data_IF_766811855068
#
_entry.id   IF_766811855068
#
_cell.length_a   1.000
_cell.length_b   1.000
_cell.length_c   1.000
_cell.angle_alpha   90.00
_cell.angle_beta   90.00
_cell.angle_gamma   90.00
#
_symmetry.space_group_name_H-M   'P 1'
#
loop_
_entity.id
_entity.type
_entity.pdbx_description
1 polymer ?
#
# COMPACT_ATOMS: atom_id res chain seq x y z
N UNK A 1 -4.17 25.34 24.61
CA UNK A 1 -5.20 24.75 24.00
C UNK A 1 -4.16 24.02 22.98
N UNK A 2 -4.75 22.48 23.11
CA UNK A 2 -3.76 21.39 22.39
C UNK A 2 -4.71 21.10 21.08
N UNK A 3 -4.02 20.94 19.94
CA UNK A 3 -4.75 20.56 18.96
C UNK A 3 -4.61 19.18 18.94
N UNK A 4 -5.82 18.68 19.08
CA UNK A 4 -6.00 17.35 18.75
C UNK A 4 -5.64 16.92 17.00
N UNK A 5 -5.37 16.82 16.82
CA UNK A 5 -4.68 16.06 15.13
C UNK A 5 -6.36 15.42 14.99
N UNK A 6 -7.07 14.82 14.83
CA UNK A 6 -8.46 14.30 14.83
C UNK A 6 -8.59 13.92 13.42
N UNK A 7 -7.38 12.61 13.15
CA UNK A 7 -7.43 11.81 11.74
C UNK A 7 -8.98 11.66 11.41
N UNK A 8 -9.67 11.99 10.94
CA UNK A 8 -11.19 10.72 10.55
C UNK A 8 -10.99 9.90 10.62
N UNK A 9 -11.89 9.54 11.00
CA UNK A 9 -12.02 8.01 10.72
C UNK A 9 -12.24 7.13 9.33
N UNK A 10 -11.15 6.36 9.17
CA UNK A 10 -11.25 6.07 7.74
C UNK A 10 -12.12 5.05 7.63
N UNK A 11 -12.74 5.12 6.32
CA UNK A 11 -14.04 4.64 6.22
C UNK A 11 -14.14 3.22 6.22
N UNK A 12 -15.04 2.54 6.54
CA UNK A 12 -14.73 0.70 6.75
C UNK A 12 -14.76 -0.17 5.41
N UNK A 13 -15.07 0.32 4.07
CA UNK A 13 -15.09 -0.36 3.42
C UNK A 13 -13.31 0.05 2.47
N UNK A 14 -13.00 0.92 3.08
CA UNK A 14 -11.38 1.40 2.90
C UNK A 14 -10.55 0.26 3.64
N UNK A 15 -11.02 -0.18 4.64
CA UNK A 15 -10.45 -0.94 5.48
C UNK A 15 -10.24 -2.42 4.96
N UNK A 16 -11.16 -2.83 4.32
CA UNK A 16 -11.43 -4.16 3.68
C UNK A 16 -10.45 -4.38 2.15
N UNK A 17 -10.05 -2.84 1.47
CA UNK A 17 -9.57 -3.51 0.31
C UNK A 17 -7.82 -3.32 0.59
N UNK A 18 -7.43 -1.94 1.41
CA UNK A 18 -6.04 -2.19 1.44
C UNK A 18 -5.48 -2.88 2.82
N UNK A 19 -6.01 -3.63 3.37
CA UNK A 19 -5.60 -5.15 4.29
C UNK A 19 -5.25 -6.13 3.37
N UNK A 20 -6.23 -6.12 2.29
CA UNK A 20 -6.36 -8.29 1.45
C UNK A 20 -5.12 -7.65 0.21
N UNK A 21 -4.03 -5.96 -0.17
CA UNK A 21 -2.76 -6.15 -0.28
C UNK A 21 -1.84 -6.67 -0.12
N UNK A 22 -2.18 -6.29 1.31
CA UNK A 22 -0.76 -6.00 2.00
C UNK A 22 -0.97 -7.28 2.74
N UNK A 23 -1.95 -8.17 3.19
CA UNK A 23 -1.50 -9.36 3.80
C UNK A 23 -0.55 -10.15 2.90
N UNK A 24 0.50 -10.59 3.76
CA UNK A 24 1.34 -12.03 2.97
C UNK A 24 0.50 -12.92 2.67
N UNK A 25 1.20 -13.43 1.16
CA UNK A 25 0.45 -14.76 0.73
C UNK A 25 0.37 -15.70 1.45
N UNK A 26 -0.78 -16.30 1.44
CA UNK A 26 -1.29 -17.68 2.42
C UNK A 26 -0.11 -18.43 2.40
N UNK A 27 1.07 -18.73 1.37
CA UNK A 27 2.05 -19.44 1.34
C UNK A 27 3.46 -18.86 1.90
N UNK A 28 3.09 -17.64 2.09
CA UNK A 28 3.95 -16.79 3.12
C UNK A 28 3.71 -17.00 4.69
N UNK A 29 2.81 -17.19 5.08
CA UNK A 29 1.97 -17.42 5.66
C UNK A 29 2.55 -18.76 7.01
N UNK A 30 2.55 -18.86 7.89
CA UNK A 30 2.78 -19.93 9.09
C UNK A 30 1.14 -20.29 9.54
N UNK A 31 1.72 -21.47 10.18
CA UNK A 31 0.26 -22.19 9.63
C UNK A 31 -0.17 -21.33 11.48
N UNK A 32 0.25 -20.95 12.05
CA UNK A 32 0.22 -20.30 13.12
C UNK A 32 -0.76 -18.90 12.92
N UNK A 33 -0.11 -17.90 11.92
CA UNK A 33 -0.72 -17.22 11.10
C UNK A 33 -2.12 -17.20 10.73
N UNK A 34 -1.99 -18.32 9.99
CA UNK A 34 -3.65 -18.77 9.20
C UNK A 34 -4.43 -19.63 10.08
N UNK A 35 -3.98 -19.92 11.20
CA UNK A 35 -4.98 -20.35 12.63
C UNK A 35 -5.63 -18.93 13.28
N UNK A 36 -5.07 -18.08 13.08
CA UNK A 36 -4.94 -16.78 13.31
C UNK A 36 -5.05 -17.03 15.18
N UNK A 37 -3.95 -17.67 15.19
CA UNK A 37 -2.79 -17.41 16.77
C UNK A 37 -2.03 -17.07 16.77
N UNK A 38 -1.63 -16.18 15.40
CA UNK A 38 -0.68 -15.33 15.55
C UNK A 38 -0.56 -14.29 14.60
N UNK A 39 -0.29 -12.58 15.02
CA UNK A 39 -0.74 -11.62 14.13
C UNK A 39 0.30 -12.00 12.41
N UNK A 40 -0.43 -11.71 11.63
CA UNK A 40 -0.57 -11.81 10.13
C UNK A 40 0.77 -11.18 9.84
N UNK A 41 1.40 -10.13 10.67
CA UNK A 41 2.52 -9.28 9.93
C UNK A 41 3.80 -9.96 10.87
N UNK A 42 3.43 -9.78 12.40
CA UNK A 42 4.87 -9.67 13.37
C UNK A 42 4.80 -11.90 13.82
N UNK A 43 4.26 -12.31 13.29
CA UNK A 43 4.04 -13.71 14.10
C UNK A 43 4.04 -13.88 15.82
N UNK A 44 4.08 -12.42 15.66
CA UNK A 44 3.79 -12.64 17.80
C UNK A 44 2.55 -12.57 18.01
N UNK A 45 2.05 -13.12 19.24
CA UNK A 45 0.66 -14.03 19.93
C UNK A 45 -0.10 -12.60 20.79
N UNK A 46 0.66 -11.51 20.78
CA UNK A 46 -0.37 -10.94 21.75
C UNK A 46 -1.33 -10.17 21.32
N UNK A 47 -2.52 -9.95 22.15
CA UNK A 47 -3.65 -8.96 21.78
C UNK A 47 -3.74 -8.91 20.56
N UNK A 48 -4.04 -9.62 19.72
CA UNK A 48 -4.67 -10.11 18.87
C UNK A 48 -5.90 -9.86 18.36
N UNK A 49 -6.71 -9.26 17.27
CA UNK A 49 -7.79 -8.75 16.99
C UNK A 49 -7.96 -9.69 15.56
N UNK A 50 -9.77 -9.74 15.77
CA UNK A 50 -9.81 -10.31 14.13
C UNK A 50 -9.50 -9.61 13.35
N UNK A 51 -9.13 -9.80 12.45
CA UNK A 51 -9.29 -8.72 10.79
C UNK A 51 -10.12 -9.40 10.28
N UNK A 52 -11.14 -8.82 9.73
CA UNK A 52 -12.00 -9.17 8.76
C UNK A 52 -11.86 -8.90 7.22
N UNK A 53 -10.51 -9.10 6.52
CA UNK A 53 -10.66 -9.06 5.26
C UNK A 53 -11.33 -9.90 4.45
N UNK A 54 -11.56 -10.94 4.43
CA UNK A 54 -12.42 -11.68 3.90
C UNK A 54 -13.46 -12.61 5.10
N UNK A 55 -14.62 -13.56 4.67
CA UNK A 55 -14.84 -14.35 5.48
C UNK A 55 -14.46 -15.48 5.05
N UNK A 56 -14.00 -16.03 6.78
CA UNK A 56 -13.47 -17.87 6.38
C UNK A 56 -11.82 -17.42 6.97
N UNK A 57 -11.24 -16.17 6.44
CA UNK A 57 -9.46 -17.03 6.40
C UNK A 57 -9.26 -16.27 7.86
N UNK A 58 -9.73 -16.29 8.77
CA UNK A 58 -9.06 -16.46 10.90
C UNK A 58 -7.96 -15.27 11.22
N UNK A 59 -7.64 -14.40 10.20
CA UNK A 59 -6.75 -13.68 10.04
C UNK A 59 -6.75 -12.79 11.27
N UNK A 60 -5.49 -12.78 12.50
CA UNK A 60 -5.56 -11.51 13.24
C UNK A 60 -4.36 -10.99 13.12
N UNK A 61 -4.68 -9.83 13.97
CA UNK A 61 -2.99 -8.45 13.94
C UNK A 61 -3.56 -8.69 15.17
N UNK A 62 -2.39 -8.04 15.58
CA UNK A 62 -1.75 -7.34 17.08
C UNK A 62 -2.13 -5.80 16.91
N UNK A 63 -2.41 -4.89 17.96
CA UNK A 63 -2.89 -3.86 17.80
C UNK A 63 -2.00 -2.95 17.06
N UNK A 64 -0.34 -3.10 17.69
CA UNK A 64 0.86 -2.57 17.05
C UNK A 64 0.97 -2.45 15.61
N UNK A 65 0.37 -3.49 14.70
CA UNK A 65 1.33 -3.68 13.28
C UNK A 65 -0.32 -3.34 13.07
N UNK A 66 -1.55 -2.96 13.25
CA UNK A 66 -2.20 -2.63 12.92
C UNK A 66 -2.49 -1.03 12.62
N UNK A 67 -1.84 -0.36 13.58
CA UNK A 67 -1.58 1.11 13.77
C UNK A 67 -1.00 1.25 12.89
N UNK A 68 0.55 0.74 12.23
CA UNK A 68 1.10 1.21 11.61
C UNK A 68 0.85 0.87 10.08
N UNK A 69 0.40 -0.43 9.70
CA UNK A 69 -0.54 -0.92 8.74
C UNK A 69 -1.36 0.52 8.46
N UNK A 70 -2.41 0.79 9.17
CA UNK A 70 -3.59 1.72 8.70
C UNK A 70 -2.82 2.71 8.47
N UNK A 71 -1.65 3.81 9.42
CA UNK A 71 -0.98 4.82 8.93
C UNK A 71 -0.63 4.92 7.73
N UNK A 72 0.10 3.91 7.37
CA UNK A 72 0.89 3.30 5.92
C UNK A 72 -0.26 3.90 5.36
N UNK A 73 -1.57 3.00 5.10
CA UNK A 73 -2.45 2.86 3.91
C UNK A 73 -3.23 4.42 3.76
N UNK A 74 -3.07 4.92 4.94
CA UNK A 74 -3.76 6.38 4.80
C UNK A 74 -3.13 7.57 4.01
N UNK A 75 -1.51 7.37 4.99
CA UNK A 75 -0.32 8.19 4.21
C UNK A 75 -0.17 7.80 2.12
N UNK A 76 -0.50 6.65 2.04
CA UNK A 76 -0.58 6.33 0.30
C UNK A 76 -1.94 7.22 0.05
N UNK A 77 -2.89 6.86 0.76
CA UNK A 77 -4.05 7.42 -0.27
C UNK A 77 -4.40 9.31 -0.11
N UNK A 78 -3.84 9.66 0.94
CA UNK A 78 -3.39 11.46 1.03
C UNK A 78 -2.49 11.69 -0.08
N UNK A 79 -1.54 10.87 -0.69
CA UNK A 79 -0.82 10.57 -1.64
C UNK A 79 -1.23 10.61 -3.10
N UNK A 80 -1.71 9.32 -3.30
CA UNK A 80 -2.80 9.21 -4.27
C UNK A 80 -4.00 9.86 -4.54
N UNK A 81 -4.13 10.66 -4.18
CA UNK A 81 -5.71 11.95 -3.90
C UNK A 81 -4.53 13.41 -4.34
N UNK A 82 -3.53 13.85 -4.04
CA UNK A 82 -2.42 14.33 -4.58
C UNK A 82 -2.17 14.12 -6.12
N UNK A 83 -1.65 13.01 -6.34
CA UNK A 83 -1.61 12.60 -7.63
C UNK A 83 -2.37 12.47 -8.52
N UNK A 84 -3.72 12.64 -8.36
CA UNK A 84 -4.70 12.02 -9.24
C UNK A 84 -5.04 13.42 -9.44
N UNK A 85 -5.35 14.17 -8.63
CA UNK A 85 -5.98 15.69 -9.09
C UNK A 85 -4.95 16.81 -9.54
N UNK A 86 -3.17 16.24 -9.79
CA UNK A 86 -2.67 17.16 -9.89
C UNK A 86 -1.91 17.16 -11.38
N UNK A 87 -1.77 17.57 -12.15
CA UNK A 87 -1.65 18.06 -13.61
C UNK A 87 0.10 17.57 -13.78
N UNK A 88 0.83 18.77 -12.49
CA UNK A 88 2.27 18.27 -12.48
C UNK A 88 2.56 17.06 -11.84
N UNK A 89 1.82 16.44 -10.99
CA UNK A 89 2.37 14.70 -10.85
C UNK A 89 2.14 14.14 -12.28
N UNK A 90 1.73 14.24 -13.36
CA UNK A 90 1.33 13.28 -14.34
C UNK A 90 2.65 12.64 -15.05
N UNK A 91 3.89 13.47 -14.34
CA UNK A 91 5.49 12.87 -14.79
C UNK A 91 6.06 12.55 -14.23
N UNK A 92 6.17 13.43 -12.99
CA UNK A 92 6.98 13.16 -11.84
C UNK A 92 6.65 13.93 -10.49
N UNK A 93 6.99 13.86 -9.39
CA UNK A 93 6.64 14.38 -8.07
C UNK A 93 6.68 15.92 -8.50
N UNK A 94 5.52 16.67 -7.75
CA UNK A 94 5.39 18.22 -7.96
C UNK A 94 5.84 18.46 -6.62
N UNK A 95 6.20 19.76 -5.95
CA UNK A 95 6.96 20.38 -4.79
C UNK A 95 5.92 19.96 -3.83
N UNK A 96 5.28 20.17 -3.90
CA UNK A 96 4.27 20.17 -2.92
C UNK A 96 3.24 18.37 -2.67
N UNK A 97 3.94 17.46 -3.64
CA UNK A 97 3.69 15.86 -3.14
C UNK A 97 4.93 15.84 -2.32
N UNK A 98 6.00 16.33 -2.14
CA UNK A 98 7.38 15.89 -1.51
C UNK A 98 7.04 15.70 -0.69
N UNK A 99 6.09 16.54 0.31
CA UNK A 99 5.82 15.86 1.91
C UNK A 99 5.65 15.09 2.22
N UNK A 100 4.30 14.83 1.21
CA UNK A 100 3.25 13.57 1.36
C UNK A 100 3.76 12.33 0.79
N UNK A 101 4.65 12.35 0.09
CA UNK A 101 5.19 10.94 -0.13
C UNK A 101 6.32 11.13 1.44
N UNK A 102 7.21 11.56 1.27
CA UNK A 102 7.75 11.84 2.30
C UNK A 102 7.08 11.25 3.45
N UNK A 103 5.80 11.42 3.76
CA UNK A 103 5.29 10.67 5.18
C UNK A 103 4.62 9.58 4.85
N UNK A 104 4.42 8.97 3.26
CA UNK A 104 4.19 8.03 3.26
C UNK A 104 5.41 6.76 3.28
N UNK A 105 6.84 8.04 3.16
CA UNK A 105 8.05 6.59 3.12
C UNK A 105 8.15 6.83 4.62
N UNK A 106 7.82 7.37 5.50
CA UNK A 106 8.16 7.24 6.77
C UNK A 106 7.44 5.95 7.26
N UNK A 107 6.15 6.26 7.40
CA UNK A 107 4.80 5.13 7.07
C UNK A 107 5.29 4.00 6.70
N UNK A 108 5.47 3.59 5.58
CA UNK A 108 6.12 2.66 4.78
C UNK A 108 7.22 1.88 5.86
N UNK A 109 7.90 2.46 5.97
CA UNK A 109 9.16 1.89 6.52
C UNK A 109 8.91 1.17 8.30
N UNK A 110 8.05 2.21 8.77
CA UNK A 110 7.22 1.77 10.28
C UNK A 110 6.65 0.55 10.16
N UNK A 111 6.20 0.61 8.59
CA UNK A 111 5.41 -0.89 8.79
C UNK A 111 5.55 -2.13 8.05
N UNK A 112 6.73 -2.01 7.15
CA UNK A 112 7.57 -3.34 6.21
C UNK A 112 8.84 -3.32 6.93
N UNK A 113 9.02 -2.24 7.01
CA UNK A 113 10.85 -2.38 7.37
C UNK A 113 11.78 -2.70 5.97
N UNK A 114 10.91 -1.42 4.94
CA UNK A 114 12.19 -1.86 3.85
C UNK A 114 11.59 0.13 3.16
N UNK A 115 12.49 0.45 2.67
CA UNK A 115 12.03 1.45 2.20
C UNK A 115 11.74 1.30 0.53
N UNK A 116 11.92 0.40 -0.05
CA UNK A 116 11.68 -0.15 -1.43
C UNK A 116 9.67 -0.22 -1.54
N UNK A 117 9.61 -0.37 -2.93
CA UNK A 117 8.11 -0.94 -3.94
C UNK A 117 8.67 -1.19 -4.77
N UNK A 118 7.99 -2.23 -5.43
CA UNK A 118 7.59 -2.48 -6.87
C UNK A 118 6.66 -1.69 -7.25
N UNK A 119 7.63 -1.70 -8.98
CA UNK A 119 6.81 -1.07 -9.56
C UNK A 119 5.66 -1.94 -10.27
N UNK A 120 4.66 -1.84 -10.44
CA UNK A 120 3.66 -2.53 -11.47
C UNK A 120 3.95 -3.36 -12.80
N UNK A 121 4.49 -2.02 -13.25
CA UNK A 121 4.82 -2.37 -15.01
C UNK A 121 6.14 -2.71 -15.13
N UNK A 122 7.30 -2.07 -14.75
CA UNK A 122 8.29 -3.26 -15.00
C UNK A 122 9.04 -4.24 -13.73
N UNK A 123 8.28 -4.28 -12.88
CA UNK A 123 8.54 -5.16 -11.40
C UNK A 123 9.86 -4.90 -11.26
N UNK A 124 10.20 -4.06 -10.89
CA UNK A 124 11.47 -3.86 -10.24
C UNK A 124 11.39 -2.96 -8.97
N UNK A 125 11.82 -3.38 -8.23
CA UNK A 125 12.13 -2.59 -6.64
C UNK A 125 12.95 -1.12 -6.85
N UNK A 126 12.24 -0.14 -6.54
CA UNK A 126 12.31 1.28 -6.53
C UNK A 126 12.32 1.61 -5.03
N UNK A 127 13.52 2.12 -4.49
CA UNK A 127 13.45 3.24 -3.31
C UNK A 127 12.28 4.30 -3.12
N UNK A 128 11.63 4.36 -2.36
CA UNK A 128 10.47 5.26 -2.01
C UNK A 128 11.04 6.95 -2.25
N UNK A 129 12.17 6.95 -1.74
CA UNK A 129 12.81 8.41 -1.21
C UNK A 129 13.06 8.98 -2.81
N UNK A 130 13.32 7.69 -3.79
CA UNK A 130 14.05 8.38 -5.03
C UNK A 130 12.29 9.07 -5.44
N UNK A 131 12.17 10.37 -6.41
CA UNK A 131 11.25 11.22 -6.82
C UNK A 131 10.89 10.51 -8.10
N UNK A 132 10.83 9.36 -8.44
CA UNK A 132 10.66 8.40 -9.57
C UNK A 132 9.67 7.15 -9.03
N UNK A 133 8.67 7.37 -8.49
CA UNK A 133 8.05 6.15 -8.05
C UNK A 133 6.78 7.23 -7.68
N UNK A 134 5.38 6.90 -8.25
CA UNK A 134 4.05 7.68 -7.46
C UNK A 134 2.87 6.23 -7.58
N UNK A 135 1.82 6.36 -6.58
CA UNK A 135 0.59 6.04 -6.27
C UNK A 135 0.17 5.79 -7.57
N UNK A 136 -0.23 4.87 -7.76
CA UNK A 136 -1.53 4.38 -9.24
C UNK A 136 -2.22 3.37 -8.22
N UNK A 137 -3.57 3.84 -9.06
CA UNK A 137 -5.26 3.43 -8.52
C UNK A 137 -5.39 2.81 -9.96
N UNK A 138 -5.91 1.73 -9.98
CA UNK A 138 -6.96 1.15 -11.35
C UNK A 138 -7.64 -0.33 -10.57
N UNK A 139 -8.62 -0.30 -11.77
CA UNK A 139 -9.01 -1.31 -11.43
C UNK A 139 -9.17 -2.80 -12.36
N UNK A 140 -9.42 -3.83 -11.30
CA UNK A 140 -8.44 -4.88 -11.75
C UNK A 140 -9.88 -5.72 -12.12
N UNK A 141 -9.66 -6.72 -13.38
CA UNK A 141 -10.88 -7.46 -13.89
C UNK A 141 -11.75 -8.25 -12.99
N UNK A 142 -11.06 -8.78 -11.84
CA UNK A 142 -12.08 -9.74 -10.70
C UNK A 142 -12.88 -8.41 -9.76
N UNK A 143 -12.93 -7.23 -9.55
CA UNK A 143 -13.41 -6.41 -8.82
C UNK A 143 -14.08 -5.55 -8.87
N UNK A 144 -14.78 -4.52 -8.54
CA UNK A 144 -15.11 -3.40 -8.69
C UNK A 144 -14.47 -2.44 -7.84
N UNK A 145 -13.50 -2.76 -6.81
CA UNK A 145 -12.88 -2.73 -5.71
C UNK A 145 -11.47 -2.09 -6.95
N UNK A 146 -10.95 -0.79 -6.18
CA UNK A 146 -9.57 -0.41 -6.77
C UNK A 146 -8.35 -0.94 -6.28
N UNK A 147 -7.82 -1.14 -7.32
CA UNK A 147 -5.86 -2.17 -6.99
C UNK A 147 -5.09 -0.38 -6.24
N UNK A 148 -4.19 -0.47 -5.50
CA UNK A 148 -3.30 0.16 -5.30
C UNK A 148 -2.23 -0.46 -5.70
N UNK A 149 -1.52 0.60 -6.15
CA UNK A 149 0.09 -0.03 -6.92
C UNK A 149 1.21 0.91 -6.79
N UNK A 150 2.13 0.97 -7.04
CA UNK A 150 3.00 1.91 -7.41
C UNK A 150 3.78 2.02 -8.98
N UNK A 151 3.78 2.77 -9.32
CA UNK A 151 4.78 2.98 -10.86
C UNK A 151 5.57 4.09 -10.78
N UNK A 152 6.84 3.84 -11.76
CA UNK A 152 7.53 4.47 -12.03
C UNK A 152 7.00 6.14 -12.55
N UNK A 153 7.25 7.45 -12.16
CA UNK A 153 7.60 8.12 -13.39
C UNK A 153 7.60 7.51 -14.74
N UNK A 154 6.79 8.38 -15.55
CA UNK A 154 6.72 7.74 -16.90
C UNK A 154 7.68 7.90 -17.63
N UNK A 155 9.04 9.31 -17.50
CA UNK A 155 9.94 8.82 -18.30
C UNK A 155 11.25 7.93 -18.08
N UNK A 156 11.19 7.54 -16.43
CA UNK A 156 12.31 6.88 -16.30
C UNK A 156 11.99 4.94 -16.51
N UNK A 157 10.76 4.85 -16.30
CA UNK A 157 10.10 3.51 -16.28
C UNK A 157 10.79 2.28 -17.59
N UNK A 158 11.72 1.67 -17.31
CA UNK A 158 12.45 0.80 -18.12
C UNK A 158 11.11 -0.12 -19.14
N UNK A 159 9.96 -0.34 -18.91
CA UNK A 159 9.23 -0.74 -19.89
C UNK A 159 8.81 0.03 -20.66
N UNK A 160 8.54 1.64 -20.17
CA UNK A 160 8.20 2.57 -21.37
C UNK A 160 9.07 2.41 -22.75
N UNK A 161 10.41 1.96 -22.36
CA UNK A 161 11.48 2.34 -23.46
C UNK A 161 11.18 0.62 -24.47
N UNK A 162 10.40 -0.48 -23.85
CA UNK A 162 10.19 -1.36 -24.72
C UNK A 162 8.96 -0.85 -25.05
N UNK A 163 8.95 -0.11 -26.61
CA UNK A 163 7.14 0.00 -27.08
C UNK A 163 7.03 -1.17 -27.99
N UNK A 164 6.49 -2.19 -27.27
CA UNK A 164 6.35 -3.57 -28.14
C UNK A 164 5.46 -4.41 -26.42
N UNK A 165 3.38 -3.85 -26.72
CA UNK A 165 3.07 -4.95 -26.15
C UNK A 165 3.26 -5.34 -24.20
N UNK A 166 2.75 -4.52 -23.37
CA UNK A 166 2.19 -5.18 -22.06
C UNK A 166 0.79 -5.26 -22.02
N UNK A 167 0.54 -6.70 -22.98
CA UNK A 167 -0.56 -7.40 -22.32
C UNK A 167 -0.44 -7.61 -20.69
N UNK A 168 -1.67 -6.86 -20.16
CA UNK A 168 -1.21 -7.28 -18.53
C UNK A 168 -1.94 -8.92 -18.75
N UNK A 169 -1.57 -9.55 -18.61
CA UNK A 169 -2.20 -11.08 -18.24
C UNK A 169 -2.66 -10.85 -16.95
N UNK A 170 -3.58 -11.21 -16.92
CA UNK A 170 -4.60 -11.29 -15.80
C UNK A 170 -3.75 -12.67 -15.11
N UNK A 171 -3.72 -12.42 -14.14
CA UNK A 171 -3.38 -13.77 -13.24
C UNK A 171 -4.56 -13.84 -12.40
#
# INVERSE_FOLDING_TARGET
>A
MSAESAFAPVPEWLGQTVLMVEAPSLSDMTGAQRAGDACIWCQGAHDLEPLDPAPGLGCRACETCWTKRSAKVAAYLDWAVHVESCSACAVRRCADSLPIAEAYTEAHDHAVGTDEVTCLRCRQAVPLAEPLVMPYRWSGPVSNAPYYSFLHASDVCPAMWRRGEVTLRAL
#
